data_IF_018685458810
#
_entry.id   IF_018685458810
#
_cell.length_a   1.000
_cell.length_b   1.000
_cell.length_c   1.000
_cell.angle_alpha   90.00
_cell.angle_beta   90.00
_cell.angle_gamma   90.00
#
_symmetry.space_group_name_H-M   'P 1'
#
loop_
_entity.id
_entity.type
_entity.pdbx_description
1 polymer ?
#
# COMPACT_ATOMS: atom_id res chain seq x y z
N UNK A 1 6.33 12.04 2.53
CA UNK A 1 7.49 12.23 1.96
C UNK A 1 7.97 12.51 0.84
N UNK A 2 6.96 13.44 0.04
CA UNK A 2 7.88 14.41 -1.09
C UNK A 2 7.94 15.44 -0.46
N UNK A 3 7.34 15.73 0.49
CA UNK A 3 8.38 16.95 1.45
C UNK A 3 9.08 16.96 2.22
N UNK A 4 9.21 15.48 2.72
CA UNK A 4 10.93 15.17 3.25
C UNK A 4 11.86 14.85 1.94
N UNK A 5 11.20 14.65 0.73
CA UNK A 5 12.62 14.72 -0.27
C UNK A 5 12.77 16.52 -0.71
N UNK A 6 12.15 16.94 -0.76
CA UNK A 6 12.29 18.77 -0.82
C UNK A 6 13.11 19.23 0.13
N UNK A 7 13.31 18.76 1.51
CA UNK A 7 14.29 18.86 2.70
C UNK A 7 14.07 20.51 3.04
N UNK A 8 12.75 20.70 3.36
CA UNK A 8 13.12 22.32 4.05
C UNK A 8 13.33 21.86 5.65
N UNK A 9 14.43 23.24 5.88
CA UNK A 9 15.21 23.39 6.63
C UNK A 9 14.17 22.38 8.02
N UNK A 10 13.50 23.37 8.37
CA UNK A 10 12.45 23.25 9.68
C UNK A 10 11.37 21.80 9.73
N UNK A 11 11.92 21.20 8.54
CA UNK A 11 11.31 19.54 8.87
C UNK A 11 12.68 18.68 9.23
N UNK A 12 12.43 18.16 10.22
CA UNK A 12 13.25 17.69 11.52
C UNK A 12 12.91 15.68 11.11
N UNK A 13 11.25 15.69 11.32
CA UNK A 13 11.24 14.03 11.02
C UNK A 13 9.49 13.98 10.28
N UNK A 14 9.59 12.74 10.40
CA UNK A 14 7.92 12.26 9.56
C UNK A 14 7.35 11.16 9.64
N UNK A 15 6.20 10.83 10.13
CA UNK A 15 5.39 9.47 9.99
C UNK A 15 4.91 9.72 8.67
N UNK A 16 5.10 8.41 8.45
CA UNK A 16 4.38 8.11 6.67
C UNK A 16 3.74 7.00 7.03
N UNK A 17 2.30 7.48 7.56
CA UNK A 17 1.26 6.86 7.47
C UNK A 17 0.39 6.57 6.30
N UNK A 18 -0.13 4.96 5.70
CA UNK A 18 -0.98 5.14 4.37
C UNK A 18 -0.52 5.86 2.90
N UNK A 19 0.90 5.78 2.67
CA UNK A 19 1.54 6.48 1.90
C UNK A 19 2.06 5.52 1.16
N UNK A 20 1.71 6.34 -0.23
CA UNK A 20 3.10 5.30 -1.54
C UNK A 20 4.37 6.13 -1.55
N UNK A 21 5.39 5.66 -2.09
CA UNK A 21 6.99 6.04 -2.28
C UNK A 21 6.99 6.55 -4.36
N UNK A 22 5.94 5.90 -4.41
CA UNK A 22 5.99 4.88 -6.71
C UNK A 22 4.38 5.59 -7.25
N UNK A 23 4.11 6.88 -7.73
CA UNK A 23 2.69 7.01 -8.56
C UNK A 23 2.31 6.35 -9.10
N UNK A 24 3.07 5.56 -9.61
CA UNK A 24 2.72 4.72 -11.30
C UNK A 24 2.65 3.45 -11.24
N UNK A 25 3.87 2.80 -10.35
CA UNK A 25 3.72 1.18 -10.37
C UNK A 25 3.15 1.07 -9.48
N UNK A 26 2.79 1.88 -7.58
CA UNK A 26 2.13 1.17 -6.49
C UNK A 26 1.17 2.58 -6.27
N UNK A 27 -0.18 3.02 -6.41
CA UNK A 27 -0.63 3.96 -6.26
C UNK A 27 -2.33 3.68 -6.09
N UNK A 28 -2.96 4.27 -5.99
CA UNK A 28 -4.65 4.11 -5.78
C UNK A 28 -4.95 4.50 -7.15
N UNK A 29 -4.14 5.32 -7.98
CA UNK A 29 -4.64 5.82 -9.52
C UNK A 29 -4.03 4.91 -10.67
N UNK A 30 -2.56 4.44 -10.29
CA UNK A 30 -2.33 3.33 -11.02
C UNK A 30 -1.23 2.32 -10.50
N UNK A 31 -1.53 1.15 -10.98
CA UNK A 31 -1.29 0.07 -10.05
C UNK A 31 -0.46 -1.01 -10.89
N UNK A 32 0.77 -1.20 -10.95
CA UNK A 32 1.47 -2.09 -11.82
C UNK A 32 1.91 -1.60 -12.97
N UNK A 33 1.53 -0.18 -13.65
CA UNK A 33 1.40 0.40 -14.65
C UNK A 33 0.26 0.67 -15.46
N UNK A 34 -1.50 0.07 -14.64
CA UNK A 34 -2.53 -0.31 -15.18
C UNK A 34 -3.20 1.08 -14.73
N UNK A 35 -4.02 1.59 -15.46
CA UNK A 35 -5.00 2.72 -14.44
C UNK A 35 -6.15 1.81 -13.58
N UNK A 36 -6.06 1.84 -12.41
CA UNK A 36 -7.00 1.09 -11.54
C UNK A 36 -8.63 1.73 -11.19
N UNK A 37 -9.62 1.45 -10.97
CA UNK A 37 -11.10 1.84 -10.61
C UNK A 37 -11.29 2.87 -9.79
N UNK A 38 -10.24 2.91 -8.95
CA UNK A 38 -10.06 4.14 -7.77
C UNK A 38 -9.70 4.99 -8.31
N UNK A 39 -9.50 5.28 -9.06
CA UNK A 39 -8.83 6.58 -9.99
C UNK A 39 -10.45 7.64 -10.00
N UNK A 40 -11.02 6.74 -10.39
CA UNK A 40 -12.34 7.64 -10.69
C UNK A 40 -13.03 7.93 -9.23
N UNK A 41 -13.20 6.85 -8.48
CA UNK A 41 -13.88 7.27 -7.22
C UNK A 41 -13.01 8.02 -6.27
N UNK A 42 -11.22 8.21 -6.16
CA UNK A 42 -10.68 9.04 -5.61
C UNK A 42 -10.75 10.62 -6.17
N UNK A 43 -11.02 10.61 -7.23
CA UNK A 43 -10.74 11.94 -8.42
C UNK A 43 -12.12 12.76 -7.73
N UNK A 44 -13.51 11.78 -7.35
CA UNK A 44 -14.68 12.11 -7.40
C UNK A 44 -14.64 12.66 -6.34
N UNK A 45 -14.29 12.16 -5.07
CA UNK A 45 -14.55 12.21 -3.71
C UNK A 45 -13.70 13.44 -3.59
N UNK A 46 -12.13 13.72 -3.83
CA UNK A 46 -11.34 15.00 -4.03
C UNK A 46 -12.03 16.24 -4.54
N UNK A 47 -12.49 16.16 -5.45
CA UNK A 47 -13.47 17.02 -6.47
C UNK A 47 -14.60 17.67 -5.27
N UNK A 48 -15.00 16.30 -4.59
CA UNK A 48 -16.32 17.02 -4.00
C UNK A 48 -15.87 17.43 -2.36
N UNK A 49 -15.01 17.15 -1.68
CA UNK A 49 -14.25 17.77 -0.53
C UNK A 49 -13.85 18.98 -1.09
N UNK A 50 -13.08 19.16 -2.07
CA UNK A 50 -12.65 20.97 -2.46
C UNK A 50 -13.49 22.00 -2.90
N UNK A 51 -14.57 21.29 -3.69
CA UNK A 51 -15.99 22.07 -3.80
C UNK A 51 -16.57 22.36 -2.93
N UNK A 52 -16.57 22.06 -1.68
CA UNK A 52 -17.66 22.43 -0.78
C UNK A 52 -17.81 23.95 -0.31
N UNK A 53 -18.90 24.42 0.16
CA UNK A 53 -18.84 25.61 1.09
C UNK A 53 -18.50 25.73 1.81
N UNK A 54 -17.54 27.34 2.09
CA UNK A 54 -16.89 27.13 3.74
C UNK A 54 -17.56 27.25 4.50
N UNK A 55 -17.70 27.45 6.08
CA UNK A 55 -18.73 27.20 6.88
C UNK A 55 -19.13 28.80 7.45
N UNK A 56 -20.13 28.98 7.06
CA UNK A 56 -20.46 30.36 7.26
C UNK A 56 -19.93 31.49 9.01
N UNK A 57 -20.46 30.08 9.63
CA UNK A 57 -19.92 30.85 11.13
C UNK A 57 -18.24 31.45 10.95
N UNK A 58 -17.73 30.66 10.61
CA UNK A 58 -16.31 31.32 10.46
C UNK A 58 -15.82 31.74 9.16
N UNK A 59 -16.53 32.33 8.22
CA UNK A 59 -16.57 33.81 7.32
C UNK A 59 -17.21 34.08 7.16
N UNK A 60 -18.70 34.33 7.22
CA UNK A 60 -19.78 35.41 7.65
C UNK A 60 -20.52 35.04 6.16
N UNK A 61 -20.86 36.57 5.93
CA UNK A 61 -21.29 36.97 4.58
C UNK A 61 -21.28 36.22 3.25
N UNK A 62 -19.56 36.41 3.36
CA UNK A 62 -18.12 35.56 2.06
C UNK A 62 -18.89 34.54 2.13
N UNK A 63 -19.35 33.42 2.73
CA UNK A 63 -19.10 32.01 2.51
C UNK A 63 -20.23 31.73 0.59
N UNK A 64 -20.64 32.62 0.38
CA UNK A 64 -20.96 32.07 -1.27
C UNK A 64 -20.04 32.86 -2.04
N UNK A 65 -19.21 33.84 -1.78
CA UNK A 65 -18.69 34.60 -2.97
C UNK A 65 -17.19 33.56 -3.12
N UNK A 66 -16.83 32.85 -1.75
CA UNK A 66 -15.81 31.97 -1.36
C UNK A 66 -16.11 30.62 -2.40
N UNK A 67 -17.33 30.15 -2.07
CA UNK A 67 -17.43 28.98 -2.55
C UNK A 67 -17.76 28.53 -4.01
N UNK A 68 -18.02 29.70 -4.36
CA UNK A 68 -18.74 29.73 -5.91
C UNK A 68 -16.87 30.54 -6.58
N UNK A 69 -15.92 30.81 -5.91
CA UNK A 69 -14.64 31.07 -6.52
C UNK A 69 -13.87 29.41 -6.48
N UNK A 70 -14.12 28.63 -5.66
CA UNK A 70 -13.94 27.50 -5.23
C UNK A 70 -14.56 26.87 -6.34
N UNK A 71 -15.74 26.49 -6.65
CA UNK A 71 -16.45 26.03 -7.93
C UNK A 71 -15.45 25.80 -9.08
N UNK A 72 -15.35 27.00 -9.15
CA UNK A 72 -14.35 27.67 -10.72
C UNK A 72 -13.09 27.58 -10.89
N UNK A 73 -12.34 27.62 -9.47
CA UNK A 73 -10.35 27.25 -9.27
C UNK A 73 -10.72 25.64 -9.06
N UNK A 74 -11.59 25.08 -9.24
CA UNK A 74 -11.21 23.83 -8.40
C UNK A 74 -11.02 22.72 -9.12
N UNK A 75 -9.47 22.08 -9.57
CA UNK A 75 -9.19 21.45 -10.78
C UNK A 75 -10.11 19.90 -11.17
N UNK A 76 -10.28 19.18 -12.22
CA UNK A 76 -10.85 17.52 -12.25
C UNK A 76 -9.47 16.85 -12.20
N UNK A 77 -9.26 16.57 -11.28
CA UNK A 77 -7.99 15.74 -10.92
C UNK A 77 -7.98 14.49 -11.93
N UNK A 78 -9.15 13.66 -12.39
CA UNK A 78 -9.39 12.51 -12.83
C UNK A 78 -8.55 13.12 -14.47
N UNK A 79 -9.43 14.12 -15.06
CA UNK A 79 -8.97 14.56 -16.58
C UNK A 79 -7.37 14.44 -16.46
N UNK A 80 -6.87 15.29 -15.34
CA UNK A 80 -4.96 15.45 -15.85
C UNK A 80 -4.80 13.90 -15.45
N UNK A 81 -4.99 12.99 -14.38
CA UNK A 81 -4.45 12.01 -14.83
C UNK A 81 -4.88 11.26 -15.29
N UNK A 82 -5.67 11.05 -16.12
CA UNK A 82 -5.86 10.27 -17.16
C UNK A 82 -5.02 10.65 -18.71
N UNK A 83 -4.79 12.03 -18.74
CA UNK A 83 -3.72 12.20 -19.39
C UNK A 83 -2.36 11.96 -20.03
N UNK A 84 -1.65 11.33 -18.66
CA UNK A 84 -0.56 10.76 -18.47
C UNK A 84 -0.88 9.38 -18.13
N UNK A 85 -1.00 8.86 -18.98
CA UNK A 85 -0.77 6.86 -19.26
C UNK A 85 0.22 6.51 -19.41
N UNK A 86 1.60 6.99 -19.83
CA UNK A 86 3.07 6.09 -19.31
C UNK A 86 3.59 6.90 -18.32
N UNK A 87 4.88 6.52 -17.65
CA UNK A 87 5.49 6.65 -16.71
C UNK A 87 6.23 7.88 -17.05
N UNK A 88 5.64 9.11 -16.99
CA UNK A 88 5.98 10.23 -17.46
C UNK A 88 6.66 11.25 -16.62
N UNK A 89 7.26 12.36 -16.70
CA UNK A 89 7.96 13.51 -15.84
C UNK A 89 6.45 13.72 -15.02
N UNK A 90 5.32 13.24 -15.16
CA UNK A 90 4.56 13.84 -14.15
C UNK A 90 4.22 13.02 -13.25
N UNK A 91 4.79 11.79 -13.63
CA UNK A 91 4.61 10.42 -11.99
C UNK A 91 5.67 10.55 -11.53
N UNK A 92 7.11 10.44 -12.20
CA UNK A 92 8.41 10.72 -11.94
C UNK A 92 8.80 11.85 -10.71
N UNK A 93 8.34 13.02 -11.10
CA UNK A 93 8.27 14.00 -10.42
C UNK A 93 7.54 14.17 -8.65
N UNK A 94 6.51 13.71 -9.29
CA UNK A 94 5.94 13.51 -7.88
C UNK A 94 5.73 11.51 -7.14
N UNK A 95 6.99 11.09 -7.83
CA UNK A 95 6.98 9.91 -6.97
C UNK A 95 8.39 10.11 -6.00
N UNK A 96 8.78 9.68 -5.08
CA UNK A 96 9.82 9.25 -4.15
C UNK A 96 11.12 8.53 -4.61
N UNK A 97 10.16 7.40 -5.34
CA UNK A 97 12.08 6.40 -5.77
C UNK A 97 12.44 6.64 -6.31
N UNK A 98 12.44 8.06 -7.22
CA UNK A 98 13.02 8.13 -7.88
C UNK A 98 14.32 8.51 -7.24
N UNK A 99 14.46 9.38 -6.55
CA UNK A 99 15.10 9.69 -5.70
C UNK A 99 14.98 9.78 -4.19
N UNK A 100 15.31 8.71 -3.47
CA UNK A 100 15.07 8.32 -2.28
C UNK A 100 16.59 9.05 -1.35
N UNK A 101 17.48 8.97 -1.98
CA UNK A 101 18.43 9.78 -1.50
C UNK A 101 18.51 11.17 -0.82
N UNK A 102 17.29 12.04 -1.73
CA UNK A 102 17.02 13.42 -0.84
C UNK A 102 16.60 13.20 0.62
N UNK A 103 15.93 12.36 1.12
CA UNK A 103 15.21 12.26 2.13
C UNK A 103 16.46 11.97 2.77
N UNK A 104 16.32 13.19 4.07
CA UNK A 104 18.02 13.12 5.42
C UNK A 104 17.53 13.13 6.37
N UNK A 105 16.33 13.03 6.60
CA UNK A 105 15.31 13.15 8.00
C UNK A 105 14.69 11.43 8.71
N UNK A 106 14.80 11.59 9.73
CA UNK A 106 14.17 10.01 10.18
C UNK A 106 12.71 9.81 9.83
N UNK A 107 12.61 8.99 9.37
CA UNK A 107 11.12 8.41 9.03
C UNK A 107 10.59 7.38 9.49
N UNK A 108 9.18 7.07 10.41
CA UNK A 108 8.57 6.18 10.38
C UNK A 108 7.23 5.77 9.63
N UNK A 109 7.74 5.28 9.36
CA UNK A 109 6.21 4.65 7.89
C UNK A 109 5.67 3.05 8.44
N UNK A 110 4.77 3.58 7.96
CA UNK A 110 3.04 2.45 8.43
C UNK A 110 2.34 2.32 7.63
N UNK A 111 1.80 1.51 7.19
CA UNK A 111 0.65 0.67 6.55
C UNK A 111 0.19 -0.61 6.85
N UNK A 112 -0.85 -0.77 6.12
CA UNK A 112 -1.29 -1.99 6.69
C UNK A 112 -1.06 -2.83 5.73
N UNK A 113 -1.33 -4.48 5.84
CA UNK A 113 -1.33 -5.74 4.96
C UNK A 113 -2.56 -5.40 3.82
N UNK A 114 -3.79 -4.79 4.51
CA UNK A 114 -5.12 -5.09 3.62
C UNK A 114 -5.43 -3.39 3.38
N UNK A 115 -4.20 -2.58 3.37
CA UNK A 115 -3.97 -1.15 2.87
C UNK A 115 -3.69 -1.35 1.41
N UNK A 116 -3.83 -0.16 0.56
CA UNK A 116 -3.68 0.42 -1.02
C UNK A 116 -2.15 0.35 -1.00
N UNK A 117 -1.01 0.49 -0.04
CA UNK A 117 -0.04 0.58 -0.06
C UNK A 117 0.84 -0.07 0.81
N UNK A 118 0.49 -1.53 0.82
CA UNK A 118 1.10 -2.54 1.38
C UNK A 118 2.81 -2.48 1.40
N UNK A 119 3.37 -2.20 -0.19
CA UNK A 119 4.36 -2.37 -0.43
C UNK A 119 5.95 -1.30 0.10
N UNK A 120 4.78 -0.27 0.43
CA UNK A 120 5.89 1.26 0.64
C UNK A 120 6.75 0.57 2.25
N UNK A 121 5.79 0.28 3.26
CA UNK A 121 6.89 -0.02 4.14
C UNK A 121 8.07 -1.00 3.62
N UNK A 122 7.92 -1.80 3.49
CA UNK A 122 9.25 -2.54 3.13
C UNK A 122 10.18 -2.06 1.98
N UNK A 123 9.76 -1.76 1.16
CA UNK A 123 10.57 -1.10 -0.09
C UNK A 123 11.47 0.33 0.62
N UNK A 124 11.05 1.68 1.81
CA UNK A 124 11.57 2.47 2.28
C UNK A 124 12.28 2.01 3.23
N UNK A 125 12.34 0.93 3.75
CA UNK A 125 13.18 0.31 5.20
C UNK A 125 14.43 -0.07 4.22
N UNK A 126 14.51 -0.84 3.26
CA UNK A 126 15.40 -1.30 2.17
C UNK A 126 15.99 0.06 1.60
N UNK A 127 15.25 0.92 1.25
CA UNK A 127 16.32 1.75 0.41
C UNK A 127 16.86 3.18 0.77
N UNK A 128 16.00 3.30 2.33
CA UNK A 128 16.43 4.76 2.78
C UNK A 128 17.48 4.65 3.77
N UNK A 129 18.61 5.10 3.76
CA UNK A 129 19.82 5.47 4.44
C UNK A 129 19.61 6.34 5.56
N UNK A 130 18.63 6.92 6.37
CA UNK A 130 18.47 7.63 7.82
C UNK A 130 17.89 6.34 8.70
N UNK A 131 18.02 7.04 10.00
CA UNK A 131 17.07 6.83 10.85
C UNK A 131 15.57 6.24 10.38
N UNK A 132 15.07 4.75 10.30
CA UNK A 132 13.93 4.59 9.86
C UNK A 132 13.61 3.09 10.73
N UNK A 133 12.10 3.40 11.24
CA UNK A 133 11.35 2.18 11.40
C UNK A 133 10.05 1.93 10.83
N UNK A 134 9.77 1.10 10.65
CA UNK A 134 8.16 0.34 10.03
C UNK A 134 7.93 -0.43 10.67
N UNK A 135 6.25 -0.09 10.70
CA UNK A 135 5.54 -0.80 11.07
C UNK A 135 4.33 -1.10 10.08
N UNK A 136 4.00 -2.60 10.36
CA UNK A 136 2.78 -3.02 9.43
C UNK A 136 1.78 -4.11 9.79
N UNK A 137 0.57 -4.19 10.05
CA UNK A 137 -0.40 -4.45 11.00
C UNK A 137 -1.17 -5.12 9.92
N UNK A 138 -2.08 -5.82 9.78
CA UNK A 138 -3.65 -6.36 8.93
C UNK A 138 -4.33 -5.41 8.41
N UNK A 139 -4.30 -4.04 9.03
CA UNK A 139 -5.34 -3.27 8.69
C UNK A 139 -5.39 -3.02 7.15
N UNK A 140 -6.71 -2.65 6.66
CA UNK A 140 -7.05 -1.49 5.38
C UNK A 140 -6.48 -0.35 6.04
N UNK A 141 -6.78 0.71 5.23
CA UNK A 141 -6.32 1.90 4.95
C UNK A 141 -6.94 2.72 6.33
N UNK A 142 -6.00 2.79 7.44
CA UNK A 142 -6.72 2.81 9.01
C UNK A 142 -5.88 3.43 10.06
N UNK A 143 -5.73 4.34 10.39
CA UNK A 143 -4.82 4.87 11.60
C UNK A 143 -4.61 3.09 12.63
N UNK A 144 -3.68 2.83 12.74
CA UNK A 144 -3.08 1.58 13.48
C UNK A 144 -3.94 1.08 14.77
N UNK A 145 -4.65 2.45 15.42
CA UNK A 145 -4.86 2.17 16.50
C UNK A 145 -6.54 2.35 16.30
N UNK A 146 -7.27 2.33 15.25
CA UNK A 146 -8.52 2.03 14.48
C UNK A 146 -8.59 1.08 13.84
N UNK A 147 -7.09 0.30 13.37
CA UNK A 147 -7.15 -0.45 12.10
C UNK A 147 -8.43 -1.76 11.93
N UNK A 148 -8.79 -2.12 11.23
CA UNK A 148 -10.12 -2.98 10.91
C UNK A 148 -9.42 -3.70 9.62
N UNK A 149 -8.85 -5.38 9.47
CA UNK A 149 -8.92 -5.87 10.99
C UNK A 149 -8.21 -5.65 11.67
N UNK A 150 -8.40 -6.12 13.12
CA UNK A 150 -7.68 -6.46 13.86
C UNK A 150 -6.05 -7.19 13.93
N UNK A 151 -5.13 -7.62 14.68
CA UNK A 151 -4.98 -6.10 16.06
C UNK A 151 -4.93 -5.15 15.86
N UNK A 152 -5.39 -4.00 16.48
CA UNK A 152 -4.54 -3.20 17.17
C UNK A 152 -3.54 -2.53 17.61
N UNK A 153 -2.83 -1.34 17.71
CA UNK A 153 -1.74 -0.90 18.53
C UNK A 153 -1.68 0.28 19.22
N UNK A 154 -1.41 0.72 19.83
CA UNK A 154 -0.92 1.98 20.83
C UNK A 154 -0.32 3.22 19.92
N UNK A 155 -1.33 3.00 18.32
CA UNK A 155 0.29 4.00 17.85
C UNK A 155 0.14 5.56 18.08
N UNK A 156 -0.74 6.23 18.95
CA UNK A 156 -0.76 7.35 19.76
C UNK A 156 0.26 7.83 20.58
N UNK A 157 0.65 6.68 21.21
CA UNK A 157 1.87 6.48 22.15
C UNK A 157 3.29 6.60 22.25
N UNK A 158 3.12 5.45 20.68
CA UNK A 158 4.35 5.54 19.80
C UNK A 158 4.79 6.61 18.84
N UNK A 159 3.57 7.70 18.62
CA UNK A 159 3.49 8.97 17.71
C UNK A 159 4.32 9.54 18.57
N UNK A 160 3.47 9.84 20.13
CA UNK A 160 4.62 10.84 21.27
C UNK A 160 6.06 10.28 21.15
N UNK A 161 6.13 9.08 21.35
CA UNK A 161 7.63 8.28 21.51
C UNK A 161 8.36 8.85 20.36
N UNK A 162 7.92 8.91 19.24
CA UNK A 162 8.82 9.07 18.37
C UNK A 162 9.25 10.64 18.20
N UNK A 163 7.78 11.93 17.94
CA UNK A 163 8.04 13.24 18.09
C UNK A 163 8.94 13.32 19.44
N UNK A 164 8.60 13.10 20.69
CA UNK A 164 9.44 13.04 21.82
C UNK A 164 10.86 13.15 21.56
N UNK A 165 11.51 11.88 20.81
CA UNK A 165 12.62 11.45 20.31
C UNK A 165 13.20 12.39 19.50
N UNK A 166 12.99 13.07 18.38
CA UNK A 166 13.64 13.62 17.76
C UNK A 166 13.40 15.27 17.73
N UNK A 167 12.44 15.40 18.41
CA UNK A 167 11.66 16.73 18.11
C UNK A 167 11.92 17.72 19.74
N UNK A 168 12.97 16.89 20.54
CA UNK A 168 12.81 16.97 22.26
C UNK A 168 14.02 16.32 22.94
N UNK A 169 14.55 15.34 22.04
CA UNK A 169 15.73 14.90 22.43
C UNK A 169 15.85 14.01 23.76
N UNK A 170 14.47 13.33 23.42
CA UNK A 170 14.04 12.63 24.94
C UNK A 170 15.04 10.84 24.55
N UNK A 171 15.44 10.26 24.98
CA UNK A 171 15.60 9.12 25.46
C UNK A 171 14.42 7.98 25.68
N UNK A 172 13.50 8.02 24.18
CA UNK A 172 11.89 7.12 24.31
C UNK A 172 12.10 5.74 24.11
N UNK A 173 13.62 5.43 24.27
CA UNK A 173 13.69 3.71 23.96
C UNK A 173 12.85 3.39 22.24
N UNK A 174 12.34 4.18 21.76
CA UNK A 174 11.76 4.06 20.20
C UNK A 174 12.64 3.85 19.30
N UNK A 175 13.63 4.06 19.19
CA UNK A 175 14.70 3.80 18.39
C UNK A 175 15.54 2.39 18.80
N UNK A 176 15.55 1.70 19.71
CA UNK A 176 16.23 0.51 20.17
C UNK A 176 15.03 -0.89 20.05
N UNK A 177 13.97 -0.21 19.83
CA UNK A 177 12.85 -1.39 19.26
C UNK A 177 13.42 -2.33 17.89
N UNK A 178 12.37 -2.59 17.40
CA UNK A 178 13.00 -3.46 15.80
C UNK A 178 12.46 -2.34 14.89
N UNK A 179 13.28 -2.71 14.08
CA UNK A 179 13.70 -1.82 12.89
C UNK A 179 12.41 -1.98 11.92
N UNK A 180 11.65 -3.03 12.41
CA UNK A 180 10.49 -3.24 11.05
C UNK A 180 9.36 -4.19 11.93
N UNK A 181 8.64 -4.10 12.71
CA UNK A 181 7.64 -4.77 13.20
C UNK A 181 6.20 -5.26 12.40
N UNK A 182 5.96 -6.34 12.17
CA UNK A 182 5.39 -6.84 11.20
C UNK A 182 4.52 -7.51 11.63
N UNK A 183 3.00 -8.01 11.48
CA UNK A 183 2.21 -8.63 11.63
C UNK A 183 2.27 -10.00 10.77
N UNK A 184 2.58 -10.89 11.64
CA UNK A 184 2.53 -12.19 10.87
C UNK A 184 0.84 -12.92 10.39
N UNK A 185 0.32 -12.79 8.93
CA UNK A 185 -1.13 -13.10 9.50
C UNK A 185 -0.87 -15.09 8.80
N UNK A 186 -2.50 -15.80 9.99
CA UNK A 186 -2.38 -17.04 10.09
C UNK A 186 -3.26 -17.12 8.46
N UNK A 187 -3.21 -18.32 8.22
CA UNK A 187 -4.57 -18.99 7.00
C UNK A 187 -5.89 -18.83 7.80
N UNK A 188 -7.03 -18.69 6.65
CA UNK A 188 -8.00 -18.80 7.44
C UNK A 188 -8.56 -18.46 6.29
N UNK A 189 -9.64 -19.10 6.56
CA UNK A 189 -11.05 -19.46 5.27
C UNK A 189 -10.96 -17.96 4.63
N UNK A 190 -11.36 -17.85 3.54
CA UNK A 190 -11.67 -16.59 3.01
C UNK A 190 -13.02 -16.06 3.21
N UNK A 191 -12.99 -14.47 3.70
CA UNK A 191 -14.08 -13.59 3.57
C UNK A 191 -14.04 -12.29 3.24
N UNK A 192 -14.91 -11.91 3.24
CA UNK A 192 -14.86 -10.19 2.55
C UNK A 192 -14.71 -9.53 3.99
N UNK A 193 -15.15 -9.82 5.12
CA UNK A 193 -14.70 -9.31 6.02
C UNK A 193 -14.18 -9.96 7.29
N UNK A 194 -12.95 -9.11 7.89
CA UNK A 194 -12.94 -9.38 9.44
C UNK A 194 -12.61 -9.09 10.62
N UNK A 195 -12.96 -9.09 11.73
CA UNK A 195 -13.13 -8.02 12.73
C UNK A 195 -11.24 -8.05 13.50
N UNK A 196 -10.66 -9.23 13.16
CA UNK A 196 -9.28 -9.43 13.74
C UNK A 196 -9.52 -10.69 12.78
N UNK A 197 -7.68 -10.50 12.31
CA UNK A 197 -7.03 -11.79 11.75
C UNK A 197 -5.90 -12.31 13.09
N UNK A 198 -6.22 -14.04 12.85
CA UNK A 198 -5.37 -14.15 13.95
C UNK A 198 -3.87 -13.96 13.21
N UNK A 199 -2.93 -14.64 14.10
CA UNK A 199 -1.60 -14.53 13.34
C UNK A 199 -0.53 -13.96 14.91
N UNK A 200 0.63 -13.09 14.33
CA UNK A 200 1.45 -12.62 15.24
C UNK A 200 2.25 -11.63 14.97
N UNK A 201 2.70 -10.88 16.50
CA UNK A 201 3.76 -9.98 15.80
C UNK A 201 5.20 -10.44 15.65
N UNK A 202 6.01 -9.76 15.11
CA UNK A 202 7.66 -10.56 14.57
C UNK A 202 8.41 -8.96 14.82
N UNK A 203 9.38 -9.10 15.24
CA UNK A 203 9.99 -7.41 15.31
C UNK A 203 11.45 -8.33 14.68
N UNK A 204 12.15 -7.71 13.36
CA UNK A 204 13.30 -7.61 12.38
C UNK A 204 13.89 -6.30 12.97
N UNK A 205 15.10 -6.85 13.26
CA UNK A 205 16.41 -5.89 13.35
C UNK A 205 16.98 -5.19 12.54
N UNK A 206 17.12 -5.77 11.38
CA UNK A 206 16.94 -5.24 9.61
C UNK A 206 16.01 -5.27 8.57
N UNK A 207 15.96 -4.72 7.67
CA UNK A 207 15.27 -5.37 6.45
C UNK A 207 16.21 -4.59 5.24
N UNK A 208 16.47 -5.87 4.11
CA UNK A 208 16.10 -7.10 4.32
C UNK A 208 16.60 -7.82 5.32
N UNK A 209 15.86 -9.05 6.01
CA UNK A 209 16.74 -9.58 6.72
C UNK A 209 16.85 -10.89 6.25
N UNK A 210 18.47 -11.25 7.28
CA UNK A 210 18.83 -12.56 7.08
C UNK A 210 17.96 -13.94 7.30
N UNK A 211 17.49 -13.52 8.06
CA UNK A 211 16.38 -14.35 8.94
C UNK A 211 15.18 -14.94 7.58
N UNK A 212 14.96 -14.55 6.70
CA UNK A 212 14.20 -14.25 5.08
C UNK A 212 15.56 -15.59 4.28
N UNK A 213 14.85 -16.23 4.05
CA UNK A 213 15.12 -17.27 2.74
C UNK A 213 14.76 -16.88 1.41
N UNK A 214 15.05 -16.40 0.19
CA UNK A 214 14.36 -16.58 -1.02
C UNK A 214 14.33 -17.75 -1.50
N UNK A 215 13.39 -17.90 -1.69
CA UNK A 215 12.85 -19.38 -2.69
C UNK A 215 12.34 -19.05 -3.64
N UNK A 216 12.60 -19.64 -4.91
CA UNK A 216 12.66 -19.81 -6.70
C UNK A 216 11.61 -21.08 -6.62
N UNK A 217 10.59 -20.47 -7.68
CA UNK A 217 9.76 -21.71 -8.17
C UNK A 217 8.90 -21.68 -9.40
N UNK A 218 9.76 -22.35 -10.36
CA UNK A 218 9.28 -22.60 -11.35
C UNK A 218 7.79 -22.85 -12.10
N UNK A 219 7.32 -22.42 -13.21
CA UNK A 219 6.04 -22.00 -13.54
C UNK A 219 6.02 -23.54 -14.39
N UNK A 220 5.58 -24.63 -14.11
CA UNK A 220 5.55 -25.41 -15.21
C UNK A 220 3.96 -26.01 -15.25
N UNK A 221 4.07 -26.68 -16.37
CA UNK A 221 2.76 -27.17 -16.72
C UNK A 221 1.63 -26.92 -15.87
N UNK A 222 1.02 -26.59 -15.28
CA UNK A 222 -0.40 -26.29 -13.95
C UNK A 222 0.20 -27.12 -12.90
N UNK A 223 1.04 -26.73 -12.52
CA UNK A 223 2.63 -26.79 -11.97
C UNK A 223 3.05 -25.87 -11.23
N UNK A 224 3.54 -25.91 -9.68
CA UNK A 224 4.23 -24.76 -9.38
C UNK A 224 5.63 -25.94 -8.13
N UNK A 225 6.91 -25.83 -9.05
CA UNK A 225 7.63 -26.67 -8.19
C UNK A 225 9.08 -25.85 -8.21
N UNK A 226 9.94 -26.38 -7.19
CA UNK A 226 11.62 -25.89 -7.62
C UNK A 226 12.16 -26.27 -8.44
N UNK A 227 11.57 -27.13 -9.19
CA UNK A 227 12.69 -27.48 -10.85
C UNK A 227 11.76 -27.31 -11.46
N UNK A 228 12.61 -26.66 -12.85
CA UNK A 228 11.95 -26.41 -14.02
C UNK A 228 11.80 -28.15 -15.02
N UNK A 229 10.52 -28.08 -15.24
CA UNK A 229 10.40 -28.82 -15.45
C UNK A 229 10.58 -29.28 -17.45
N UNK A 230 9.84 -28.06 -17.92
CA UNK A 230 9.56 -27.59 -19.39
C UNK A 230 9.45 -26.13 -20.12
N UNK A 231 9.92 -25.56 -20.87
CA UNK A 231 9.50 -24.04 -21.47
C UNK A 231 8.55 -24.71 -22.08
N UNK A 232 7.02 -24.43 -22.04
CA UNK A 232 5.83 -24.61 -22.62
C UNK A 232 5.38 -23.49 -22.67
N UNK A 233 4.83 -23.33 -23.96
CA UNK A 233 4.32 -22.02 -24.59
C UNK A 233 2.40 -22.50 -23.85
N UNK A 234 2.22 -21.88 -23.38
CA UNK A 234 0.19 -21.62 -22.17
C UNK A 234 -0.43 -20.77 -23.20
N UNK A 235 -1.22 -20.68 -23.64
CA UNK A 235 -2.54 -19.84 -23.98
C UNK A 235 -3.48 -19.93 -23.07
N UNK A 236 -3.84 -18.51 -22.81
CA UNK A 236 -5.01 -18.11 -21.88
C UNK A 236 -5.47 -17.06 -22.70
N UNK A 237 -7.14 -17.32 -22.68
CA UNK A 237 -8.49 -16.20 -22.92
C UNK A 237 -9.18 -16.05 -21.65
N UNK A 238 -8.92 -15.53 -20.75
CA UNK A 238 -9.75 -15.05 -19.59
C UNK A 238 -11.00 -14.34 -20.19
N UNK A 239 -12.30 -14.94 -19.61
CA UNK A 239 -13.03 -14.13 -19.77
C UNK A 239 -13.47 -12.93 -19.33
N UNK A 240 -14.27 -11.96 -19.54
CA UNK A 240 -14.14 -10.40 -18.70
C UNK A 240 -15.11 -10.88 -17.10
N UNK A 241 -15.17 -11.59 -17.03
CA UNK A 241 -15.58 -12.11 -15.87
C UNK A 241 -14.76 -12.40 -14.72
N UNK A 242 -13.64 -12.68 -14.85
CA UNK A 242 -12.83 -12.52 -14.00
C UNK A 242 -12.00 -11.48 -13.09
N UNK A 243 -12.03 -11.79 -11.70
CA UNK A 243 -12.32 -10.31 -10.77
C UNK A 243 -13.30 -10.40 -9.92
N UNK A 244 -14.29 -10.82 -11.17
CA UNK A 244 -15.28 -10.51 -10.19
C UNK A 244 -16.05 -10.63 -8.81
N UNK A 245 -15.33 -11.67 -8.10
CA UNK A 245 -15.39 -11.82 -6.63
C UNK A 245 -14.28 -11.36 -6.24
N UNK A 246 -13.07 -10.80 -6.46
CA UNK A 246 -11.99 -10.08 -5.79
C UNK A 246 -12.41 -9.22 -4.75
N UNK A 247 -13.47 -8.52 -4.46
CA UNK A 247 -14.06 -7.53 -3.66
C UNK A 247 -13.70 -6.39 -3.95
N UNK A 248 -13.70 -5.21 -3.25
CA UNK A 248 -13.10 -3.70 -3.17
C UNK A 248 -11.39 -4.29 -3.64
N UNK A 249 -11.28 -3.61 -4.81
CA UNK A 249 -9.70 -3.82 -4.91
C UNK A 249 -9.50 -2.73 -4.42
N UNK A 250 -8.14 -3.02 -3.07
CA UNK A 250 -7.47 -1.57 -2.39
C UNK A 250 -8.94 -0.96 -1.18
N UNK A 251 -9.50 -1.82 -0.81
CA UNK A 251 -10.96 -1.27 0.14
C UNK A 251 -9.97 -0.39 1.17
N UNK A 252 -10.27 0.83 1.10
CA UNK A 252 -9.75 2.09 1.92
C UNK A 252 -10.38 2.95 2.04
N UNK A 253 -11.80 3.20 1.78
CA UNK A 253 -12.73 4.28 2.06
C UNK A 253 -13.68 3.94 2.67
N UNK A 254 -13.88 2.92 3.44
CA UNK A 254 -15.11 2.97 4.33
C UNK A 254 -15.29 3.35 5.41
N UNK A 255 -15.54 4.64 5.07
CA UNK A 255 -16.15 5.59 6.43
C UNK A 255 -17.26 4.75 7.06
N UNK A 256 -16.70 4.18 8.89
CA UNK A 256 -17.60 3.65 9.37
C UNK A 256 -18.52 2.30 8.57
N UNK A 257 -17.99 1.72 7.34
CA UNK A 257 -18.79 0.64 6.66
C UNK A 257 -17.67 -0.20 6.72
N UNK A 258 -17.99 -1.80 6.72
CA UNK A 258 -17.57 -2.91 5.95
C UNK A 258 -16.59 -2.99 5.25
N UNK A 259 -14.67 -2.63 5.25
CA UNK A 259 -14.21 -2.78 4.36
C UNK A 259 -14.28 -4.81 3.26
N UNK A 260 -14.46 -4.37 2.29
CA UNK A 260 -14.75 -5.23 1.22
C UNK A 260 -13.41 -6.13 0.74
N UNK A 261 -12.83 -7.18 1.82
CA UNK A 261 -12.04 -7.82 0.79
C UNK A 261 -12.23 -9.02 -0.02
N UNK A 262 -11.05 -9.56 -0.61
CA UNK A 262 -11.66 -10.06 -1.60
C UNK A 262 -11.87 -11.64 -1.13
N UNK A 263 -13.27 -12.14 -1.27
CA UNK A 263 -14.02 -13.87 -1.03
C UNK A 263 -12.78 -14.70 -1.53
N UNK A 264 -13.60 -15.46 -1.99
CA UNK A 264 -13.23 -17.06 -2.26
C UNK A 264 -12.70 -17.09 -3.49
N UNK A 265 -11.60 -16.71 -4.31
CA UNK A 265 -11.16 -16.78 -5.50
C UNK A 265 -11.34 -18.07 -6.10
N UNK A 266 -11.84 -19.04 -6.01
CA UNK A 266 -11.09 -20.57 -6.65
C UNK A 266 -12.31 -20.68 -8.14
N UNK A 267 -12.92 -19.39 -8.06
CA UNK A 267 -13.91 -19.19 -8.98
C UNK A 267 -13.13 -18.84 -10.18
N UNK A 268 -12.34 -17.70 -10.03
CA UNK A 268 -11.34 -17.28 -10.74
C UNK A 268 -10.59 -17.64 -11.40
N UNK A 269 -10.18 -19.15 -10.87
CA UNK A 269 -8.75 -20.03 -11.35
C UNK A 269 -9.76 -20.49 -12.48
N UNK A 270 -10.45 -20.93 -12.48
CA UNK A 270 -11.27 -21.53 -13.71
C UNK A 270 -11.08 -20.65 -15.09
N UNK A 271 -11.11 -19.48 -15.01
CA UNK A 271 -10.67 -18.49 -16.48
C UNK A 271 -9.40 -17.82 -15.95
N UNK A 272 -8.29 -18.68 -15.46
CA UNK A 272 -6.93 -18.02 -14.90
C UNK A 272 -5.83 -19.48 -15.19
N UNK A 273 -4.73 -18.86 -15.21
CA UNK A 273 -3.89 -19.85 -15.80
C UNK A 273 -3.27 -19.97 -14.10
N UNK A 274 -3.50 -20.96 -13.43
CA UNK A 274 -3.11 -21.57 -11.89
C UNK A 274 -1.97 -22.42 -11.80
N UNK A 275 -1.15 -22.17 -10.81
CA UNK A 275 0.20 -22.68 -10.56
C UNK A 275 0.19 -23.00 -9.28
N UNK A 276 0.09 -24.60 -8.59
CA UNK A 276 0.11 -25.01 -7.37
C UNK A 276 1.06 -25.53 -7.13
N UNK A 277 1.65 -25.52 -6.03
CA UNK A 277 2.57 -26.99 -5.71
C UNK A 277 1.74 -27.97 -5.00
N UNK A 278 2.69 -29.23 -4.80
CA UNK A 278 1.66 -30.40 -4.07
C UNK A 278 1.45 -29.76 -2.34
N UNK A 279 0.99 -30.68 -2.12
CA UNK A 279 0.05 -29.82 -0.49
C UNK A 279 1.31 -30.14 0.39
N UNK A 280 1.55 -29.07 0.80
CA UNK A 280 2.72 -28.64 2.48
C UNK A 280 2.82 -29.62 3.41
N UNK A 281 4.03 -30.30 3.88
CA UNK A 281 3.57 -31.42 4.77
C UNK A 281 3.91 -30.44 5.86
N UNK A 282 4.32 -29.22 6.22
CA UNK A 282 4.52 -28.32 7.20
C UNK A 282 4.14 -27.14 6.23
N UNK A 283 3.69 -26.20 7.77
CA UNK A 283 3.44 -25.06 7.88
C UNK A 283 4.58 -24.18 6.50
N UNK A 284 4.45 -23.06 5.65
CA UNK A 284 5.23 -22.36 5.32
C UNK A 284 4.61 -20.50 5.78
N UNK A 285 5.84 -19.93 6.65
CA UNK A 285 5.56 -18.31 6.27
C UNK A 285 5.99 -17.88 5.31
N UNK A 286 5.23 -16.86 4.90
CA UNK A 286 6.14 -16.12 3.91
C UNK A 286 5.66 -14.86 4.47
N UNK A 287 6.85 -14.46 4.08
CA UNK A 287 7.22 -12.80 4.75
C UNK A 287 8.12 -11.86 3.72
N UNK A 288 7.93 -11.08 2.73
CA UNK A 288 8.64 -10.59 1.96
C UNK A 288 7.73 -9.89 0.48
N UNK A 289 8.31 -9.54 -0.67
CA UNK A 289 7.61 -9.31 -2.00
C UNK A 289 7.54 -10.66 -2.77
N UNK A 290 6.89 -10.95 -3.22
CA UNK A 290 7.12 -11.62 -4.51
C UNK A 290 6.98 -11.26 -5.99
N UNK A 291 8.08 -12.05 -6.78
CA UNK A 291 8.31 -11.32 -7.70
C UNK A 291 8.30 -12.51 -9.01
N UNK A 292 7.21 -12.05 -10.11
CA UNK A 292 6.73 -12.89 -11.01
C UNK A 292 8.20 -12.73 -12.46
N UNK A 293 8.42 -13.12 -13.29
CA UNK A 293 8.64 -13.30 -14.50
C UNK A 293 8.27 -14.35 -15.14
N UNK A 294 7.81 -13.65 -16.34
CA UNK A 294 7.01 -13.91 -17.29
C UNK A 294 7.57 -13.64 -18.93
N UNK A 295 7.78 -14.06 -19.84
CA UNK A 295 8.18 -13.92 -21.49
C UNK A 295 6.67 -13.67 -22.01
N UNK A 296 5.58 -12.76 -22.45
CA UNK A 296 4.61 -12.72 -23.07
C UNK A 296 4.57 -12.47 -24.26
N UNK A 297 3.76 -12.88 -25.10
CA UNK A 297 3.43 -12.22 -26.02
C UNK A 297 1.85 -11.88 -26.26
N UNK A 298 1.10 -11.18 -27.23
CA UNK A 298 0.03 -10.87 -27.48
C UNK A 298 -0.56 -10.93 -29.17
N UNK A 299 -1.41 -11.22 -29.84
CA UNK A 299 -1.47 -10.94 -30.80
C UNK A 299 -2.26 -9.70 -31.49
N UNK A 300 -2.60 -9.15 -30.22
CA UNK A 300 -3.07 -7.75 -30.54
C UNK A 300 -1.97 -6.61 -30.03
#
# INVERSE_FOLDING_TARGET
LQLAQRSPKALKTIIALGSTDQRYYDDGSYYMGCMVGQTLGWGAIMFGFNSRPPDPELVGDNWKTLWLERLEKTPHYIERWLKHQHNDEYWLNNSVDVNHSKIKIPVYVISGHADCWPNTVARLLQKLNVPIRGLQGPWCHRYPHLGIPGPTVDFLSDAVRWFDHWLKEKETGIMEEAKYQVFLQDTVKPKTYYDNRPGRWIGLSSWPSEQIETKCFYLNQESLSIKKISNQAMKILSPQTVGQFSGEYMPWFAFGVAEELPGNQNIEDSGSLVFDTETLELPLEILGNAALTLHLSSDQ
#
